data_IF_496771409193
#
_entry.id   IF_496771409193
#
_cell.length_a   1.000
_cell.length_b   1.000
_cell.length_c   1.000
_cell.angle_alpha   90.00
_cell.angle_beta   90.00
_cell.angle_gamma   90.00
#
_symmetry.space_group_name_H-M   'P 1'
#
loop_
_entity.id
_entity.type
_entity.pdbx_description
1 polymer ?
#
# COMPACT_ATOMS: atom_id res chain seq x y z
N UNK A 1 14.47 4.46 15.03
CA UNK A 1 15.23 5.68 14.63
C UNK A 1 16.50 4.76 13.04
N UNK A 2 15.78 4.73 12.61
CA UNK A 2 16.51 4.07 11.27
C UNK A 2 17.31 4.69 10.33
N UNK A 3 18.82 4.66 10.24
CA UNK A 3 19.73 5.57 9.79
C UNK A 3 18.95 5.15 7.98
N UNK A 4 18.04 4.38 7.44
CA UNK A 4 17.65 4.21 5.85
C UNK A 4 16.60 5.46 5.67
N UNK A 5 15.75 6.22 6.98
CA UNK A 5 14.68 6.23 6.54
C UNK A 5 14.94 8.05 6.32
N UNK A 6 16.19 8.58 6.80
CA UNK A 6 16.70 9.87 6.99
C UNK A 6 17.45 10.02 5.65
N UNK A 7 18.42 9.04 4.58
CA UNK A 7 18.91 8.79 3.68
C UNK A 7 17.87 9.45 2.42
N UNK A 8 16.68 8.89 2.32
CA UNK A 8 15.39 8.56 1.20
C UNK A 8 15.08 10.41 0.76
N UNK A 9 14.67 10.81 2.40
CA UNK A 9 13.97 12.46 2.23
C UNK A 9 14.74 13.30 1.75
N UNK A 10 16.08 13.28 1.95
CA UNK A 10 17.13 14.48 1.67
C UNK A 10 17.62 14.66 -0.15
N UNK A 11 16.82 13.94 -1.03
CA UNK A 11 18.11 14.17 -1.99
C UNK A 11 17.22 13.95 -3.32
N UNK A 12 15.64 13.79 -3.21
CA UNK A 12 14.75 14.09 -4.45
C UNK A 12 13.85 15.39 -4.61
N UNK A 13 14.43 16.10 -3.77
CA UNK A 13 13.57 17.88 -4.25
C UNK A 13 14.37 18.87 -5.21
N UNK A 14 15.74 18.23 -5.67
CA UNK A 14 16.21 18.87 -6.78
C UNK A 14 16.28 19.12 -8.04
N UNK A 15 15.48 17.67 -8.90
CA UNK A 15 16.05 17.95 -10.21
C UNK A 15 14.50 17.27 -10.93
N UNK A 16 13.65 17.99 -11.68
CA UNK A 16 12.81 18.23 -12.89
C UNK A 16 12.79 19.78 -13.03
N UNK A 17 12.95 20.64 -13.27
CA UNK A 17 12.92 21.78 -13.84
C UNK A 17 13.66 22.55 -15.02
N UNK A 18 13.31 21.13 -15.92
CA UNK A 18 13.45 21.66 -17.37
C UNK A 18 12.55 20.85 -18.06
N UNK A 19 12.28 22.14 -18.98
CA UNK A 19 11.77 22.16 -20.10
C UNK A 19 9.97 21.44 -20.21
N UNK A 20 9.29 21.64 -19.99
CA UNK A 20 7.54 21.27 -20.32
C UNK A 20 6.95 22.11 -21.02
N UNK A 21 6.69 21.83 -22.18
CA UNK A 21 6.00 23.32 -22.94
C UNK A 21 4.90 23.35 -22.64
N UNK A 22 4.53 24.83 -22.67
CA UNK A 22 3.15 25.32 -21.61
C UNK A 22 2.04 24.69 -22.35
N UNK A 23 1.90 24.36 -23.75
CA UNK A 23 0.53 24.55 -24.27
C UNK A 23 -0.61 22.99 -24.10
N UNK A 24 0.38 21.61 -23.79
CA UNK A 24 0.02 20.87 -23.45
C UNK A 24 -0.01 19.96 -21.42
N UNK A 25 0.45 20.88 -20.85
CA UNK A 25 0.69 20.05 -19.44
C UNK A 25 -0.41 20.56 -18.53
N UNK A 26 -1.53 21.51 -18.76
CA UNK A 26 -2.54 21.56 -18.59
C UNK A 26 -3.63 20.26 -18.60
N UNK A 27 -3.71 19.41 -19.81
CA UNK A 27 -3.75 17.96 -19.88
C UNK A 27 -3.19 16.76 -19.17
N UNK A 28 -2.10 16.77 -19.54
CA UNK A 28 -0.72 16.46 -18.75
C UNK A 28 -1.01 15.81 -16.74
N UNK A 29 -1.46 17.21 -16.71
CA UNK A 29 -1.12 17.01 -15.39
C UNK A 29 -2.81 16.97 -14.77
N UNK A 30 -3.59 17.04 -15.15
CA UNK A 30 -5.03 16.48 -15.17
C UNK A 30 -4.74 14.97 -14.95
N UNK A 31 -4.59 14.30 -16.42
CA UNK A 31 -4.30 12.73 -16.17
C UNK A 31 -3.17 12.03 -14.95
N UNK A 32 -2.13 12.64 -14.70
CA UNK A 32 -1.33 12.12 -13.72
C UNK A 32 -1.81 12.28 -12.24
N UNK A 33 -2.24 13.59 -12.25
CA UNK A 33 -3.33 13.65 -10.99
C UNK A 33 -4.43 12.89 -10.86
N UNK A 34 -4.68 12.38 -11.49
CA UNK A 34 -6.27 11.18 -11.64
C UNK A 34 -5.78 10.41 -11.35
N UNK A 35 -4.76 10.27 -11.96
CA UNK A 35 -3.99 8.28 -12.00
C UNK A 35 -3.43 8.68 -10.75
N UNK A 36 -2.96 9.50 -10.21
CA UNK A 36 -2.20 9.27 -8.46
C UNK A 36 -3.45 9.38 -7.73
N UNK A 37 -4.72 9.62 -7.86
CA UNK A 37 -6.13 9.77 -7.10
C UNK A 37 -6.90 8.12 -6.89
N UNK A 38 -6.50 7.46 -8.42
CA UNK A 38 -7.67 6.37 -8.41
C UNK A 38 -6.48 5.21 -7.97
N UNK A 39 -5.16 5.69 -7.79
CA UNK A 39 -4.17 4.85 -7.63
C UNK A 39 -3.96 4.69 -5.94
N UNK A 40 -4.31 5.47 -5.61
CA UNK A 40 -3.98 5.92 -3.66
C UNK A 40 -5.66 5.13 -3.37
N UNK A 41 -6.48 5.31 -4.01
CA UNK A 41 -7.45 4.97 -3.75
C UNK A 41 -7.68 2.92 -3.21
N UNK A 42 -7.33 2.67 -4.82
CA UNK A 42 -6.87 1.58 -4.72
C UNK A 42 -6.31 0.80 -3.91
N UNK A 43 -5.05 1.65 -3.76
CA UNK A 43 -4.23 1.14 -2.83
C UNK A 43 -5.01 0.61 -1.43
N UNK A 44 -5.48 1.83 -0.93
CA UNK A 44 -6.13 2.15 0.71
C UNK A 44 -7.10 0.99 0.56
N UNK A 45 -8.22 0.43 -0.64
CA UNK A 45 -9.06 -0.53 -0.76
C UNK A 45 -8.58 -1.82 -0.45
N UNK A 46 -7.57 -2.06 -1.03
CA UNK A 46 -6.95 -3.27 -1.72
C UNK A 46 -6.09 -3.44 -0.23
N UNK A 47 -5.06 -2.89 0.09
CA UNK A 47 -4.34 -2.95 2.06
C UNK A 47 -5.52 -3.09 2.63
N UNK A 48 -6.51 -2.31 2.50
CA UNK A 48 -7.78 -2.47 3.68
C UNK A 48 -8.14 -3.55 3.85
N UNK A 49 -8.64 -4.61 2.82
CA UNK A 49 -9.30 -5.86 2.52
C UNK A 49 -8.33 -6.65 2.64
N UNK A 50 -7.04 -6.88 2.39
CA UNK A 50 -6.30 -8.06 2.57
C UNK A 50 -5.80 -7.54 4.47
N UNK A 51 -6.02 -6.70 5.06
CA UNK A 51 -5.91 -6.03 6.49
C UNK A 51 -6.72 -7.02 7.51
N UNK A 52 -8.30 -6.53 6.91
CA UNK A 52 -9.36 -6.90 7.58
C UNK A 52 -9.92 -8.37 7.19
N UNK A 53 -9.86 -8.96 6.18
CA UNK A 53 -9.64 -10.37 5.66
C UNK A 53 -8.62 -11.01 6.19
N UNK A 54 -7.60 -10.91 6.76
CA UNK A 54 -6.14 -11.71 7.24
C UNK A 54 -6.96 -11.21 9.17
N UNK A 55 -6.92 -10.53 9.14
CA UNK A 55 -7.34 -10.31 10.71
C UNK A 55 -8.25 -10.73 11.31
N UNK A 56 -9.68 -10.70 10.42
CA UNK A 56 -10.69 -11.68 10.97
C UNK A 56 -10.61 -13.28 10.82
N UNK A 57 -9.90 -13.68 9.30
CA UNK A 57 -9.36 -14.91 9.65
C UNK A 57 -8.80 -15.83 10.56
N UNK A 58 -7.62 -14.94 10.79
CA UNK A 58 -6.26 -15.37 11.95
C UNK A 58 -7.02 -15.35 13.27
N UNK A 59 -8.21 -13.78 13.30
CA UNK A 59 -8.54 -13.93 15.04
C UNK A 59 -10.10 -15.53 15.18
N UNK A 60 -10.66 -15.74 13.96
CA UNK A 60 -11.20 -16.77 14.48
C UNK A 60 -10.61 -18.12 14.35
N UNK A 61 -10.01 -18.48 13.63
CA UNK A 61 -9.24 -19.57 14.04
C UNK A 61 -8.03 -19.44 15.22
N UNK A 62 -8.35 -18.94 16.45
CA UNK A 62 -7.82 -18.37 17.46
C UNK A 62 -8.69 -18.71 18.55
N UNK A 63 -9.66 -18.66 18.27
CA UNK A 63 -10.92 -18.55 19.33
C UNK A 63 -12.12 -19.48 19.04
N UNK A 64 -11.48 -20.79 18.72
CA UNK A 64 -12.41 -21.84 18.67
C UNK A 64 -12.76 -22.53 19.37
N UNK A 65 -12.46 -22.20 20.69
CA UNK A 65 -13.03 -22.61 21.78
C UNK A 65 -13.89 -21.66 22.53
N UNK A 66 -14.63 -20.78 21.82
CA UNK A 66 -15.58 -19.89 22.17
C UNK A 66 -17.05 -20.21 21.36
N UNK A 67 -18.05 -20.26 22.44
CA UNK A 67 -19.33 -20.39 21.41
C UNK A 67 -19.22 -19.32 19.76
N UNK A 68 -19.96 -20.14 18.93
CA UNK A 68 -20.17 -19.18 17.64
C UNK A 68 -19.97 -17.99 17.41
N UNK A 69 -21.36 -18.02 18.04
CA UNK A 69 -22.25 -16.51 18.10
C UNK A 69 -20.89 -15.73 19.32
N UNK A 70 -20.36 -16.10 20.31
CA UNK A 70 -18.98 -14.87 20.65
C UNK A 70 -18.30 -14.79 20.30
N UNK A 71 -17.67 -15.74 19.52
CA UNK A 71 -16.68 -15.44 18.27
C UNK A 71 -17.39 -14.60 17.45
N UNK A 72 -17.82 -14.58 16.85
CA UNK A 72 -18.37 -14.06 15.44
C UNK A 72 -18.52 -12.49 16.17
N UNK A 73 -19.44 -12.42 16.86
CA UNK A 73 -18.98 -10.90 17.55
C UNK A 73 -17.95 -10.40 18.10
N UNK A 74 -16.80 -11.42 18.80
CA UNK A 74 -15.39 -10.42 18.72
C UNK A 74 -14.53 -10.33 17.71
N UNK A 75 -15.00 -11.45 16.36
CA UNK A 75 -14.61 -11.18 15.27
C UNK A 75 -14.50 -9.64 14.69
N UNK A 76 -16.08 -9.46 14.31
CA UNK A 76 -16.58 -8.08 14.03
C UNK A 76 -16.08 -7.07 14.44
N UNK A 77 -16.51 -7.39 16.24
CA UNK A 77 -16.04 -5.78 16.93
C UNK A 77 -14.72 -5.39 16.69
N UNK A 78 -13.60 -6.65 16.47
CA UNK A 78 -12.09 -6.15 16.42
C UNK A 78 -12.10 -5.81 14.91
N UNK A 79 -12.24 -6.18 13.98
CA UNK A 79 -12.34 -6.06 12.42
C UNK A 79 -13.36 -4.58 11.49
N UNK A 80 -14.14 -4.57 12.29
CA UNK A 80 -14.86 -3.20 11.75
C UNK A 80 -14.26 -2.14 12.75
N UNK A 81 -13.99 -2.42 13.88
CA UNK A 81 -13.07 -0.67 14.88
C UNK A 81 -11.55 -0.55 14.43
N UNK A 82 -11.11 -1.77 13.28
CA UNK A 82 -10.13 -1.71 12.92
C UNK A 82 -8.71 -1.73 13.99
N UNK A 83 -9.43 -2.46 14.86
CA UNK A 83 -8.04 -3.00 16.60
C UNK A 83 -8.55 -2.57 17.33
N UNK A 84 -9.30 -1.14 17.26
CA UNK A 84 -9.50 -0.30 18.59
C UNK A 84 -10.74 -0.78 19.69
N UNK A 85 -11.34 -2.04 19.23
CA UNK A 85 -12.00 -2.79 20.32
C UNK A 85 -10.87 -3.50 21.25
N UNK A 86 -9.85 -3.88 20.96
CA UNK A 86 -8.92 -4.69 21.39
C UNK A 86 -8.77 -4.18 22.60
N UNK A 87 -8.44 -3.19 22.93
CA UNK A 87 -7.79 -2.76 24.75
C UNK A 87 -9.14 -2.90 25.58
N UNK A 88 -10.67 -2.77 25.13
CA UNK A 88 -11.93 -3.25 25.68
C UNK A 88 -11.83 -5.10 26.07
N UNK A 89 -11.46 -5.86 25.53
CA UNK A 89 -11.43 -7.35 25.31
C UNK A 89 -10.75 -7.36 26.48
N UNK A 90 -9.64 -6.65 26.96
CA UNK A 90 -8.72 -6.92 27.95
C UNK A 90 -9.87 -7.28 29.93
N UNK A 91 -10.61 -6.10 29.80
CA UNK A 91 -12.34 -6.24 30.82
C UNK A 91 -12.48 -7.72 30.90
N UNK A 92 -12.82 -8.20 29.63
CA UNK A 92 -13.89 -9.21 29.18
C UNK A 92 -12.51 -10.80 29.51
N UNK A 93 -11.27 -10.73 28.95
CA UNK A 93 -10.59 -11.79 29.04
C UNK A 93 -9.29 -11.31 28.61
N UNK A 94 -8.11 -11.30 29.50
CA UNK A 94 -7.41 -10.87 28.78
C UNK A 94 -6.74 -12.27 27.74
N UNK A 95 -6.66 -13.26 27.38
CA UNK A 95 -6.41 -14.13 26.56
C UNK A 95 -6.48 -14.15 25.19
N UNK A 96 -7.99 -13.68 25.15
CA UNK A 96 -9.20 -13.31 24.20
C UNK A 96 -8.43 -11.63 23.82
N UNK A 97 -7.98 -10.77 24.46
CA UNK A 97 -7.53 -9.82 23.78
C UNK A 97 -6.08 -9.92 23.74
N UNK A 98 -5.00 -10.57 23.69
CA UNK A 98 -4.07 -11.04 23.60
C UNK A 98 -4.12 -12.17 21.99
N UNK A 99 -4.73 -12.90 22.03
CA UNK A 99 -5.39 -13.68 21.27
C UNK A 99 -5.68 -12.30 19.53
N UNK A 100 -6.44 -11.62 20.16
CA UNK A 100 -6.82 -10.55 19.35
C UNK A 100 -5.13 -9.35 18.63
N UNK A 101 -4.89 -8.97 19.27
CA UNK A 101 -3.53 -8.32 19.24
C UNK A 101 -2.27 -9.30 18.31
N UNK A 102 -2.48 -10.31 18.51
CA UNK A 102 -1.70 -11.28 17.57
C UNK A 102 -2.58 -11.37 16.46
N UNK A 103 -3.52 -11.62 16.38
CA UNK A 103 -3.93 -11.72 15.19
C UNK A 103 -4.16 -10.21 14.23
N UNK A 104 -4.16 -8.96 14.62
CA UNK A 104 -4.43 -8.00 13.94
C UNK A 104 -2.61 -7.80 13.68
N UNK A 105 -1.64 -8.21 14.66
CA UNK A 105 -0.54 -7.83 14.07
C UNK A 105 0.06 -8.46 13.27
N UNK A 106 -0.09 -9.77 12.77
CA UNK A 106 0.01 -11.14 11.49
C UNK A 106 -0.96 -10.29 10.47
N UNK A 107 -1.60 -9.54 10.71
CA UNK A 107 -2.77 -9.13 9.63
C UNK A 107 -1.94 -7.70 9.22
N UNK A 108 -1.58 -6.93 9.68
CA UNK A 108 -0.94 -5.67 9.37
C UNK A 108 0.45 -6.05 8.60
N UNK A 109 1.44 -7.06 9.50
CA UNK A 109 2.40 -7.43 8.69
C UNK A 109 2.09 -7.78 7.56
N UNK A 110 1.38 -8.58 7.34
CA UNK A 110 0.98 -9.00 5.79
C UNK A 110 0.38 -8.45 4.77
N UNK A 111 -0.59 -7.21 5.31
CA UNK A 111 -0.47 -6.26 4.78
C UNK A 111 0.41 -5.35 4.21
N UNK A 112 1.29 -5.05 5.12
CA UNK A 112 2.56 -4.74 4.89
C UNK A 112 3.68 -5.28 3.71
N UNK A 113 3.52 -6.73 3.91
CA UNK A 113 4.02 -7.27 2.86
C UNK A 113 3.80 -6.80 1.65
N UNK A 114 2.94 -7.41 1.46
CA UNK A 114 1.92 -6.79 -0.27
C UNK A 114 2.14 -5.80 -0.40
N UNK A 115 1.91 -4.33 0.56
CA UNK A 115 2.27 -2.90 0.32
C UNK A 115 4.13 -2.85 -0.82
N UNK A 116 4.41 -3.42 0.44
CA UNK A 116 6.31 -4.10 -0.28
C UNK A 116 6.26 -4.50 -1.51
N UNK A 117 4.86 -5.86 -1.90
CA UNK A 117 5.34 -6.27 -3.35
C UNK A 117 4.65 -5.15 -4.18
N UNK A 118 3.55 -4.29 -4.25
CA UNK A 118 3.23 -3.38 -5.06
C UNK A 118 3.64 -2.81 -5.13
N UNK A 119 4.73 -1.59 -4.09
CA UNK A 119 6.12 -0.95 -3.94
C UNK A 119 6.88 -1.47 -5.38
N UNK A 120 7.34 -2.80 -5.71
CA UNK A 120 8.47 -3.64 -6.14
C UNK A 120 7.89 -3.48 -7.25
N UNK A 121 6.57 -4.10 -7.80
CA UNK A 121 6.21 -4.43 -8.94
C UNK A 121 6.04 -2.81 -9.40
N UNK A 122 5.55 -1.84 -8.90
CA UNK A 122 5.21 -0.40 -9.28
C UNK A 122 6.63 0.23 -9.69
N UNK A 123 7.50 -0.35 -9.28
CA UNK A 123 9.16 0.30 -9.46
C UNK A 123 9.77 -0.17 -10.71
N UNK A 124 9.38 -2.40 -10.91
CA UNK A 124 9.65 -3.02 -12.18
C UNK A 124 8.77 -2.22 -13.72
N UNK A 125 7.63 -2.13 -13.03
CA UNK A 125 7.00 -1.19 -14.18
C UNK A 125 7.40 -0.12 -14.76
N UNK A 126 8.14 0.91 -13.81
CA UNK A 126 8.65 2.42 -14.06
C UNK A 126 10.27 2.17 -14.48
N UNK A 127 10.96 0.88 -14.05
CA UNK A 127 12.13 0.12 -15.08
C UNK A 127 11.85 0.35 -16.30
N UNK A 128 10.87 -0.94 -16.62
CA UNK A 128 10.27 -1.21 -17.90
C UNK A 128 10.10 -0.40 -19.22
N UNK A 129 9.53 0.84 -18.61
CA UNK A 129 8.99 2.41 -19.18
C UNK A 129 9.98 3.02 -19.49
N UNK A 130 11.37 3.45 -18.47
CA UNK A 130 12.29 4.12 -19.23
C UNK A 130 13.02 3.30 -20.37
N UNK A 131 12.97 1.90 -20.28
CA UNK A 131 13.91 1.62 -21.53
C UNK A 131 13.51 1.54 -22.74
N UNK A 132 12.00 1.72 -22.89
CA UNK A 132 10.96 2.32 -24.09
C UNK A 132 11.62 3.33 -24.51
N UNK A 133 11.77 4.37 -23.25
CA UNK A 133 11.25 5.56 -23.82
C UNK A 133 13.10 5.64 -24.53
N UNK A 134 13.66 5.42 -24.21
CA UNK A 134 15.40 5.36 -24.26
C UNK A 134 15.75 4.94 -25.85
N UNK A 135 15.12 3.85 -25.94
CA UNK A 135 15.03 3.26 -27.50
C UNK A 135 14.35 4.47 -28.63
N UNK A 136 12.81 4.58 -28.14
CA UNK A 136 12.29 5.70 -28.99
C UNK A 136 12.97 6.98 -29.34
N UNK A 137 14.02 7.27 -28.58
CA UNK A 137 14.95 8.51 -28.49
C UNK A 137 15.93 8.28 -29.87
N UNK A 138 16.40 7.37 -29.20
CA UNK A 138 18.17 6.71 -30.05
C UNK A 138 17.14 6.42 -31.39
N UNK A 139 15.82 6.16 -32.04
CA UNK A 139 15.83 5.86 -33.25
C UNK A 139 15.17 7.03 -34.04
N UNK A 140 15.04 7.92 -32.92
CA UNK A 140 14.75 9.17 -33.57
C UNK A 140 15.80 10.31 -33.60
N UNK A 141 16.92 10.16 -33.15
CA UNK A 141 17.95 10.97 -32.75
C UNK A 141 18.72 10.27 -34.19
N UNK A 142 19.00 8.79 -34.54
CA UNK A 142 19.52 8.22 -35.70
C UNK A 142 18.68 9.01 -36.96
N UNK A 143 17.18 8.78 -36.84
CA UNK A 143 16.44 9.40 -38.45
C UNK A 143 16.96 10.74 -38.43
N UNK A 144 17.47 11.77 -37.88
CA UNK A 144 17.57 13.09 -37.75
C UNK A 144 18.92 13.07 -37.93
N UNK A 145 19.63 12.76 -38.17
CA UNK A 145 21.43 12.16 -38.37
C UNK A 145 21.23 11.60 -39.89
N UNK A 146 20.31 11.43 -40.26
CA UNK A 146 20.18 10.68 -41.59
C UNK A 146 19.77 11.26 -42.83
N UNK A 147 18.86 12.77 -42.59
CA UNK A 147 18.60 13.97 -43.25
C UNK A 147 19.26 15.37 -43.09
#
# INVERSE_FOLDING_TARGET
YGFGVGLATAQLTGVVLKDVPVAASGQGSGTSSTARQIGAALGIAILGTILFTSAGTALDARLTDLPDAQRAQIVTAVVDSAGAAIPGLEKQSAVIAEDARIAFSDATRFAAFSAAGFLVLGFLATLRLSGVSRDREEELAAAAASS
#
